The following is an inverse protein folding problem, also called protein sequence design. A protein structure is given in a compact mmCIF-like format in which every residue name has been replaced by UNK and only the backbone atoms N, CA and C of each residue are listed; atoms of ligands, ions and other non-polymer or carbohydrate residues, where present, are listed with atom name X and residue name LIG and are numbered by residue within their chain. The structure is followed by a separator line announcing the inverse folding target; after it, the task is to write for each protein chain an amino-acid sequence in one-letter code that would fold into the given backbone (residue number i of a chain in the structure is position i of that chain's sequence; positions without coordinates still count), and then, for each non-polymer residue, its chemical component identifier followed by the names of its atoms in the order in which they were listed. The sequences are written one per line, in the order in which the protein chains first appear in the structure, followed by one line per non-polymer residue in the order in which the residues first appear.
data_IF_900285631344
#
_entry.id   IF_900285631344
#
_cell.length_a   1.000
_cell.length_b   1.000
_cell.length_c   1.000
_cell.angle_alpha   90.00
_cell.angle_beta   90.00
_cell.angle_gamma   90.00
#
_symmetry.space_group_name_H-M   'P 1'
#
loop_
_entity.id
_entity.type
_entity.pdbx_description
1 polymer ?
#
# COMPACT_ATOMS: atom_id res chain seq x y z
N UNK A 1 -56.69 -47.76 14.90
CA UNK A 1 -56.15 -49.35 15.94
C UNK A 1 -54.57 -49.63 15.31
N UNK A 2 -53.63 -49.35 16.38
CA UNK A 2 -52.94 -50.00 17.21
C UNK A 2 -52.58 -51.13 16.62
N UNK A 3 -50.44 -51.00 16.43
CA UNK A 3 -49.87 -51.29 17.44
C UNK A 3 -48.51 -51.59 17.26
N UNK A 4 -47.41 -50.68 17.47
CA UNK A 4 -46.36 -50.56 18.82
C UNK A 4 -45.52 -51.51 18.05
N UNK A 5 -43.71 -51.38 18.66
CA UNK A 5 -43.39 -50.69 18.89
C UNK A 5 -41.64 -51.05 18.75
N UNK A 6 -40.51 -49.74 18.93
CA UNK A 6 -39.69 -49.64 20.02
C UNK A 6 -38.47 -51.00 19.62
N UNK A 7 -37.39 -51.22 19.21
CA UNK A 7 -35.95 -50.55 20.05
C UNK A 7 -35.30 -49.95 19.77
N UNK A 8 -34.84 -48.78 20.41
CA UNK A 8 -33.51 -48.15 20.75
C UNK A 8 -32.80 -48.85 21.11
N UNK A 9 -31.32 -48.71 20.44
CA UNK A 9 -30.15 -48.83 21.20
C UNK A 9 -28.89 -47.49 20.85
N UNK A 10 -28.73 -46.31 21.64
CA UNK A 10 -27.74 -45.96 21.71
C UNK A 10 -26.86 -46.20 22.68
N UNK A 11 -25.58 -45.68 22.30
CA UNK A 11 -23.83 -45.37 23.56
C UNK A 11 -22.97 -46.22 22.25
N UNK A 12 -21.91 -45.68 21.82
CA UNK A 12 -20.92 -44.58 22.84
C UNK A 12 -19.98 -43.96 21.72
N UNK A 13 -19.62 -42.52 22.17
CA UNK A 13 -18.49 -41.50 22.15
C UNK A 13 -17.04 -41.86 21.91
N UNK A 14 -16.19 -40.83 21.46
CA UNK A 14 -14.92 -40.58 21.08
C UNK A 14 -14.04 -41.82 20.21
N UNK A 15 -13.10 -41.43 19.29
CA UNK A 15 -12.41 -40.19 18.86
C UNK A 15 -11.29 -40.05 18.12
N UNK A 16 -11.50 -38.13 17.85
CA UNK A 16 -10.31 -38.18 17.20
C UNK A 16 -9.71 -38.82 15.90
N UNK A 17 -9.67 -37.69 14.74
CA UNK A 17 -9.14 -38.63 13.41
C UNK A 17 -9.17 -37.56 12.38
N UNK A 18 -8.73 -36.70 12.20
CA UNK A 18 -8.95 -35.62 11.13
C UNK A 18 -8.45 -35.97 9.93
N UNK A 19 -9.95 -35.41 8.97
CA UNK A 19 -9.78 -34.74 7.76
C UNK A 19 -11.15 -34.36 7.06
N UNK A 20 -11.55 -33.13 7.12
CA UNK A 20 -12.78 -32.35 6.40
C UNK A 20 -11.83 -31.95 5.42
N UNK A 21 -12.26 -32.85 4.12
CA UNK A 21 -12.11 -33.09 2.64
C UNK A 21 -13.25 -31.65 2.28
N UNK A 22 -12.81 -30.24 2.52
CA UNK A 22 -13.30 -29.54 1.88
C UNK A 22 -13.85 -29.47 0.50
N UNK A 23 -15.38 -29.56 0.49
CA UNK A 23 -15.86 -29.69 -1.35
C UNK A 23 -15.08 -28.54 -2.01
N UNK A 24 -15.20 -28.64 -3.31
CA UNK A 24 -14.24 -27.73 -3.73
C UNK A 24 -16.04 -26.61 -3.96
N UNK A 25 -15.36 -25.30 -3.35
CA UNK A 25 -16.34 -24.09 -3.69
C UNK A 25 -16.40 -24.09 -5.14
N UNK A 26 -17.50 -24.16 -5.58
CA UNK A 26 -17.93 -23.52 -6.78
C UNK A 26 -17.55 -22.13 -7.07
N UNK A 27 -16.23 -21.60 -8.09
CA UNK A 27 -16.03 -20.09 -7.77
C UNK A 27 -17.84 -19.63 -8.57
N UNK A 28 -18.08 -18.66 -8.12
CA UNK A 28 -18.90 -17.73 -8.85
C UNK A 28 -18.19 -17.10 -10.13
N UNK A 29 -18.61 -16.90 -10.52
CA UNK A 29 -17.90 -15.86 -11.53
C UNK A 29 -17.48 -14.52 -11.11
N UNK A 30 -16.55 -14.17 -10.85
CA UNK A 30 -15.70 -12.95 -10.62
C UNK A 30 -16.40 -11.47 -10.79
N UNK A 31 -17.47 -11.12 -9.72
CA UNK A 31 -18.26 -9.80 -10.28
C UNK A 31 -17.20 -9.18 -10.05
N UNK A 32 -17.48 -7.67 -11.15
CA UNK A 32 -16.90 -6.29 -11.02
C UNK A 32 -16.63 -5.69 -9.86
N UNK A 33 -15.79 -5.17 -9.81
CA UNK A 33 -15.50 -4.52 -8.25
C UNK A 33 -16.20 -3.15 -8.37
N UNK A 34 -17.36 -2.78 -7.78
CA UNK A 34 -17.88 -2.04 -8.44
C UNK A 34 -17.12 0.05 -8.44
N UNK A 35 -16.07 0.19 -7.67
CA UNK A 35 -15.31 1.09 -7.70
C UNK A 35 -13.88 0.46 -7.63
N UNK A 36 -13.02 1.70 -8.16
CA UNK A 36 -11.78 1.82 -8.24
C UNK A 36 -10.59 3.16 -8.12
N UNK A 37 -10.50 3.13 -7.15
CA UNK A 37 -9.89 4.51 -6.69
C UNK A 37 -8.82 4.82 -7.50
N UNK A 38 -8.29 5.95 -8.44
CA UNK A 38 -7.31 5.88 -9.66
C UNK A 38 -6.73 6.97 -9.17
N UNK A 39 -6.43 7.97 -8.73
CA UNK A 39 -6.14 8.84 -8.12
C UNK A 39 -6.42 10.00 -7.16
N UNK A 40 -5.55 10.67 -6.41
CA UNK A 40 -6.07 11.25 -4.93
C UNK A 40 -4.75 12.59 -5.29
N UNK A 41 -5.44 14.22 -4.90
CA UNK A 41 -4.49 15.08 -5.12
C UNK A 41 -5.57 15.91 -4.61
N UNK A 42 -4.11 17.15 -3.99
CA UNK A 42 -4.69 18.51 -3.58
C UNK A 42 -4.85 19.00 -4.81
N UNK A 43 -6.23 19.98 -5.24
CA UNK A 43 -6.07 21.17 -6.08
C UNK A 43 -6.99 22.20 -5.53
N UNK A 44 -6.24 23.14 -5.34
CA UNK A 44 -5.97 24.52 -4.45
C UNK A 44 -6.68 24.16 -2.88
N UNK A 45 -5.88 23.51 -2.33
CA UNK A 45 -6.05 22.74 -1.05
C UNK A 45 -7.26 22.40 -0.82
N UNK A 46 -8.05 21.23 -1.72
CA UNK A 46 -9.43 20.53 -1.61
C UNK A 46 -8.71 19.32 -2.78
N UNK A 47 -9.75 18.00 -1.85
CA UNK A 47 -9.35 16.82 -2.14
C UNK A 47 -9.87 16.31 -3.32
N UNK A 48 -9.14 16.25 -4.68
CA UNK A 48 -9.37 15.48 -5.94
C UNK A 48 -9.43 14.01 -5.64
N UNK A 49 -10.31 13.02 -5.75
CA UNK A 49 -10.37 11.97 -6.44
C UNK A 49 -10.67 11.26 -7.33
N UNK A 50 -9.95 10.94 -8.21
CA UNK A 50 -10.43 9.85 -9.53
C UNK A 50 -10.72 8.65 -9.21
N UNK A 51 -12.20 8.16 -9.79
CA UNK A 51 -13.15 7.18 -9.83
C UNK A 51 -12.98 6.32 -10.78
N UNK A 52 -12.74 5.09 -11.11
CA UNK A 52 -13.13 4.22 -11.90
C UNK A 52 -13.96 3.38 -11.64
N UNK A 53 -15.47 3.34 -12.13
CA UNK A 53 -16.63 2.54 -11.57
C UNK A 53 -16.66 1.48 -12.59
N UNK A 54 -17.26 0.30 -11.85
CA UNK A 54 -17.16 -1.09 -13.40
C UNK A 54 -17.87 -0.93 -14.45
N UNK A 55 -18.07 -1.59 -15.59
CA UNK A 55 -18.06 -1.48 -16.73
C UNK A 55 -19.95 -2.43 -16.57
N UNK A 56 -20.10 -3.18 -15.74
CA UNK A 56 -21.29 -4.07 -15.74
C UNK A 56 -22.01 -2.75 -14.54
N UNK A 57 -22.96 -2.15 -15.28
CA UNK A 57 -24.33 -1.67 -14.62
C UNK A 57 -24.94 -2.53 -13.63
N UNK A 58 -25.16 -3.65 -13.89
CA UNK A 58 -25.42 -4.38 -12.54
C UNK A 58 -24.43 -4.20 -11.14
N UNK A 59 -23.52 -4.10 -11.35
CA UNK A 59 -22.54 -4.01 -10.48
C UNK A 59 -22.71 -2.87 -9.69
N UNK A 60 -22.88 -2.16 -10.64
CA UNK A 60 -22.91 -0.59 -9.49
C UNK A 60 -24.06 -0.56 -8.65
N UNK A 61 -23.87 0.15 -7.34
CA UNK A 61 -25.30 0.92 -6.86
C UNK A 61 -25.32 1.95 -7.39
N UNK A 62 -26.93 2.55 -7.05
CA UNK A 62 -27.89 3.93 -7.68
C UNK A 62 -26.94 5.16 -7.51
N UNK A 63 -26.46 4.69 -5.78
CA UNK A 63 -25.69 6.22 -5.22
C UNK A 63 -24.73 5.72 -4.36
N UNK A 64 -23.57 6.59 -4.24
CA UNK A 64 -22.35 6.14 -3.13
C UNK A 64 -22.04 7.47 -2.58
N UNK A 65 -21.36 7.26 -2.14
CA UNK A 65 -20.60 8.48 -0.98
C UNK A 65 -19.06 8.45 -0.98
N UNK A 66 -18.56 9.33 -1.09
CA UNK A 66 -17.14 9.42 -1.45
C UNK A 66 -16.61 10.34 -0.37
N UNK A 67 -16.07 9.32 0.51
CA UNK A 67 -15.99 10.03 2.18
C UNK A 67 -14.45 10.13 2.67
N UNK A 68 -13.89 11.36 3.20
CA UNK A 68 -12.36 11.41 3.33
C UNK A 68 -12.56 11.08 5.15
N UNK A 69 -11.69 10.47 5.98
CA UNK A 69 -11.08 10.55 7.36
C UNK A 69 -10.05 10.89 7.18
N UNK A 70 -9.89 11.47 8.59
CA UNK A 70 -8.86 12.30 8.91
C UNK A 70 -7.75 11.07 9.70
N UNK A 71 -6.10 11.61 10.40
CA UNK A 71 -5.83 10.42 10.89
C UNK A 71 -6.45 9.83 11.86
N UNK A 72 -7.47 10.28 12.48
CA UNK A 72 -8.14 9.93 13.66
C UNK A 72 -9.02 8.83 13.47
N UNK A 73 -8.74 8.98 12.14
CA UNK A 73 -10.69 8.18 11.42
C UNK A 73 -11.84 9.16 11.93
N UNK A 74 -11.90 10.45 12.10
CA UNK A 74 -12.74 10.79 12.32
C UNK A 74 -13.08 11.20 10.68
N UNK A 75 -14.18 11.73 10.09
CA UNK A 75 -15.05 11.53 8.96
C UNK A 75 -15.11 13.43 8.52
N UNK A 76 -14.07 14.38 8.02
CA UNK A 76 -14.15 15.21 7.49
C UNK A 76 -14.83 16.02 6.43
N UNK A 77 -15.12 15.21 5.36
CA UNK A 77 -15.86 16.02 4.25
C UNK A 77 -16.69 14.29 3.71
N UNK A 78 -17.78 14.82 2.68
CA UNK A 78 -18.36 13.37 1.61
C UNK A 78 -18.76 13.92 0.93
N UNK A 79 -19.20 13.75 -0.38
CA UNK A 79 -19.70 14.16 -1.37
C UNK A 79 -20.30 12.56 -1.75
N UNK A 80 -21.47 12.65 -2.36
CA UNK A 80 -22.34 12.05 -3.57
C UNK A 80 -21.92 11.88 -4.83
N UNK A 81 -21.89 10.55 -5.37
CA UNK A 81 -21.81 10.22 -6.27
C UNK A 81 -22.61 9.62 -7.36
N UNK A 82 -23.36 9.52 -8.05
CA UNK A 82 -24.15 8.76 -9.54
C UNK A 82 -23.02 7.83 -10.09
N UNK A 83 -22.85 6.71 -9.92
CA UNK A 83 -21.84 5.88 -10.64
C UNK A 83 -22.13 5.77 -11.69
N UNK A 84 -21.78 5.79 -12.77
CA UNK A 84 -21.93 5.81 -14.25
C UNK A 84 -20.62 4.34 -15.02
N UNK A 85 -21.29 3.28 -15.77
CA UNK A 85 -20.71 2.19 -16.33
C UNK A 85 -19.61 2.54 -17.07
N UNK A 86 -18.62 2.14 -16.24
CA UNK A 86 -16.76 2.04 -17.44
C UNK A 86 -16.74 3.86 -17.27
N UNK A 87 -17.24 4.79 -16.51
CA UNK A 87 -16.79 5.87 -17.14
C UNK A 87 -16.13 6.57 -15.42
N UNK A 88 -15.01 7.57 -15.51
CA UNK A 88 -14.25 7.92 -14.64
C UNK A 88 -15.18 9.18 -13.48
N UNK A 89 -15.25 8.94 -12.62
CA UNK A 89 -15.78 10.35 -12.27
C UNK A 89 -14.80 11.01 -11.35
N UNK A 90 -14.60 12.40 -11.20
CA UNK A 90 -13.91 13.18 -10.64
C UNK A 90 -14.47 13.83 -10.05
N UNK A 91 -14.29 13.69 -8.43
CA UNK A 91 -14.96 14.03 -6.93
C UNK A 91 -14.02 14.90 -6.28
N UNK A 92 -14.55 16.00 -6.19
CA UNK A 92 -13.83 17.11 -5.04
C UNK A 92 -14.44 17.01 -3.79
N UNK A 93 -13.77 16.88 -2.80
CA UNK A 93 -13.82 16.79 -1.18
C UNK A 93 -13.44 17.80 -1.11
N UNK A 94 -14.75 19.16 -0.38
CA UNK A 94 -14.43 20.50 0.28
C UNK A 94 -14.14 20.56 1.68
N UNK A 95 -12.85 20.90 1.95
CA UNK A 95 -12.65 20.74 3.67
C UNK A 95 -11.73 19.52 4.33
N UNK A 96 -11.56 18.34 3.17
CA UNK A 96 -11.54 16.74 3.41
C UNK A 96 -10.20 16.65 4.10
N UNK A 97 -8.90 17.85 3.72
CA UNK A 97 -8.15 18.00 4.72
C UNK A 97 -7.86 19.33 5.31
N UNK A 98 -8.02 18.82 6.97
CA UNK A 98 -8.14 20.04 7.74
C UNK A 98 -6.74 19.65 8.81
N UNK A 99 -5.76 20.69 8.85
CA UNK A 99 -4.78 20.81 9.68
C UNK A 99 -4.19 19.45 9.89
N UNK A 100 -3.45 18.98 9.30
CA UNK A 100 -2.86 17.49 9.33
C UNK A 100 -1.86 16.87 10.13
N UNK A 101 -0.68 18.17 10.86
CA UNK A 101 -0.46 18.25 11.69
C UNK A 101 -0.99 18.49 13.13
N UNK A 102 -2.49 18.32 13.81
CA UNK A 102 -2.95 17.67 14.46
C UNK A 102 -3.84 16.85 14.56
N UNK A 103 -4.24 16.56 13.24
CA UNK A 103 -5.16 15.42 13.13
C UNK A 103 -3.84 14.05 12.66
N UNK A 104 -3.22 13.97 12.07
CA UNK A 104 -2.61 13.00 11.04
C UNK A 104 -1.79 13.42 9.97
N UNK A 105 -0.62 12.82 9.75
CA UNK A 105 -0.34 12.97 7.89
C UNK A 105 -0.98 12.14 6.51
N UNK A 106 -1.44 10.32 7.40
CA UNK A 106 -1.94 9.74 7.06
C UNK A 106 -2.98 10.18 7.15
N UNK A 107 -4.34 9.64 5.81
CA UNK A 107 -5.53 10.24 6.05
C UNK A 107 -5.68 8.81 4.55
N UNK A 108 -7.42 9.12 5.20
CA UNK A 108 -8.11 7.57 4.87
C UNK A 108 -9.10 7.96 3.84
N UNK A 109 -9.37 8.04 2.36
CA UNK A 109 -10.56 7.55 1.58
C UNK A 109 -11.46 6.51 1.42
N UNK A 110 -12.59 6.62 1.56
CA UNK A 110 -13.02 5.79 1.08
C UNK A 110 -14.39 5.95 0.57
N UNK A 111 -15.02 4.49 -0.45
CA UNK A 111 -16.21 4.80 -1.14
C UNK A 111 -17.04 4.13 -0.54
N UNK A 112 -18.55 4.44 -0.23
CA UNK A 112 -19.32 4.07 0.68
C UNK A 112 -20.51 3.54 -0.15
N UNK A 113 -21.46 2.40 -0.35
CA UNK A 113 -22.57 2.28 -0.82
C UNK A 113 -23.72 1.91 0.03
N UNK A 114 -24.65 1.43 -0.93
CA UNK A 114 -25.88 1.14 0.08
C UNK A 114 -25.93 1.32 1.71
N UNK A 115 -26.66 1.63 2.76
CA UNK A 115 -26.11 1.25 3.99
C UNK A 115 -24.68 1.81 4.56
N UNK A 116 -24.21 2.10 4.18
CA UNK A 116 -22.52 2.83 4.73
C UNK A 116 -21.32 1.45 4.51
N UNK A 117 -21.63 0.25 3.66
CA UNK A 117 -20.82 -0.54 3.15
C UNK A 117 -19.91 -0.46 2.59
N UNK A 118 -18.55 -0.01 2.92
CA UNK A 118 -17.63 0.28 2.03
C UNK A 118 -17.29 -0.71 1.08
N UNK A 119 -17.22 0.04 0.26
CA UNK A 119 -16.64 -0.69 -1.43
C UNK A 119 -15.40 -0.48 -1.59
N UNK A 120 -14.67 0.47 -1.52
CA UNK A 120 -13.19 0.71 -1.65
C UNK A 120 -12.66 1.87 -0.69
N UNK A 121 -11.36 1.62 -0.55
CA UNK A 121 -10.93 2.57 0.18
C UNK A 121 -9.22 2.94 -0.07
N UNK A 122 -8.58 3.64 -0.03
CA UNK A 122 -7.47 4.02 -0.65
C UNK A 122 -6.80 5.50 0.69
N UNK A 123 -5.67 4.96 1.50
CA UNK A 123 -5.03 5.42 1.84
C UNK A 123 -4.28 6.47 1.46
N UNK A 124 -4.72 7.96 1.69
CA UNK A 124 -3.53 9.41 1.25
C UNK A 124 -2.49 10.03 2.16
N UNK A 125 -1.74 9.73 2.00
CA UNK A 125 -0.37 10.60 2.36
C UNK A 125 -0.51 12.18 2.30
N UNK A 126 -0.56 13.35 3.30
CA UNK A 126 -0.34 14.51 3.21
C UNK A 126 0.88 15.07 3.70
N UNK A 127 1.78 15.78 2.66
CA UNK A 127 3.18 16.49 3.17
C UNK A 127 2.60 18.01 2.79
N UNK A 128 3.41 18.82 3.04
CA UNK A 128 3.97 20.38 2.76
C UNK A 128 5.01 19.91 1.17
N UNK A 129 4.35 21.03 0.36
CA UNK A 129 5.16 21.05 -0.68
C UNK A 129 5.40 22.58 -0.48
N UNK A 130 6.96 22.94 -0.31
CA UNK A 130 7.34 24.63 0.22
C UNK A 130 7.76 25.39 -0.95
N UNK A 131 7.17 26.58 -0.89
CA UNK A 131 7.83 27.49 -2.05
C UNK A 131 8.89 28.05 -1.45
N UNK A 132 9.05 28.18 0.00
CA UNK A 132 10.32 28.75 0.44
C UNK A 132 10.31 27.89 2.01
N UNK A 133 11.44 28.41 3.15
CA UNK A 133 11.59 28.07 4.13
C UNK A 133 10.29 28.20 5.37
N UNK A 134 9.58 29.12 4.57
CA UNK A 134 8.73 29.88 5.54
C UNK A 134 7.35 29.65 5.21
N UNK A 135 7.11 29.47 3.85
CA UNK A 135 5.84 29.30 2.84
C UNK A 135 5.67 28.29 2.41
N UNK A 136 4.83 26.81 2.44
CA UNK A 136 4.23 26.14 2.28
C UNK A 136 2.17 25.72 1.88
N UNK A 137 2.71 24.83 0.92
CA UNK A 137 1.05 24.47 0.39
C UNK A 137 1.04 22.95 0.74
N UNK A 138 -0.37 22.82 1.29
CA UNK A 138 -0.66 21.18 1.68
C UNK A 138 -0.38 20.33 0.07
N UNK A 139 -0.17 18.92 0.07
CA UNK A 139 0.15 18.32 -0.88
C UNK A 139 -0.56 16.94 -0.80
N UNK A 140 -1.14 16.11 -1.53
CA UNK A 140 -1.76 15.03 -0.97
C UNK A 140 -1.08 13.72 -2.55
N UNK A 141 -1.02 13.11 -2.08
CA UNK A 141 -0.37 11.57 -2.74
C UNK A 141 -0.85 10.18 -2.30
N UNK A 142 -1.03 9.23 -3.26
CA UNK A 142 -1.80 8.14 -2.76
C UNK A 142 -0.66 7.65 -1.47
N UNK A 143 -1.43 6.87 -0.69
CA UNK A 143 -0.74 6.14 0.60
C UNK A 143 -1.01 4.63 0.33
N UNK A 144 -0.33 4.29 1.58
CA UNK A 144 -0.06 2.69 1.67
C UNK A 144 -0.21 1.86 3.39
N UNK A 145 -0.32 2.97 3.97
CA UNK A 145 -0.97 2.93 5.18
C UNK A 145 -1.79 4.29 5.82
N UNK A 146 -2.86 3.76 6.84
CA UNK A 146 -3.48 4.90 6.97
C UNK A 146 -3.14 5.01 8.63
N UNK A 147 -1.99 3.82 9.34
CA UNK A 147 -1.67 3.83 10.29
C UNK A 147 -0.76 5.12 11.11
N UNK A 148 -1.45 5.79 12.13
CA UNK A 148 -1.10 7.15 12.92
C UNK A 148 0.81 6.27 13.38
N UNK A 149 0.75 4.72 13.87
CA UNK A 149 1.93 4.64 14.08
C UNK A 149 2.92 4.78 12.60
N UNK A 150 2.84 4.80 11.63
CA UNK A 150 3.84 4.62 10.75
C UNK A 150 3.59 6.04 10.03
N UNK A 151 5.24 6.04 9.54
CA UNK A 151 5.10 7.59 9.03
C UNK A 151 5.93 6.96 7.31
N UNK A 152 4.94 7.67 6.13
CA UNK A 152 5.06 7.87 5.51
C UNK A 152 6.48 8.90 4.41
N UNK A 153 6.98 8.51 3.56
CA UNK A 153 7.95 8.72 3.00
C UNK A 153 7.68 8.48 1.97
N UNK A 154 8.27 9.18 1.02
CA UNK A 154 8.12 9.75 -0.94
C UNK A 154 9.23 8.66 -1.13
N UNK A 155 9.95 7.95 -2.27
CA UNK A 155 11.19 7.52 -2.62
C UNK A 155 12.31 8.36 -1.95
N UNK A 156 11.81 9.72 -3.05
CA UNK A 156 12.81 10.88 -3.04
C UNK A 156 13.60 11.22 -1.52
N UNK A 157 12.52 10.85 -0.61
CA UNK A 157 12.99 11.38 0.86
C UNK A 157 13.57 9.96 1.34
N UNK A 158 13.64 8.71 1.01
CA UNK A 158 13.50 7.93 1.42
C UNK A 158 15.10 7.59 1.12
N UNK A 159 15.17 7.83 -0.02
CA UNK A 159 16.90 7.79 -0.93
C UNK A 159 17.61 8.75 -0.13
N UNK A 160 17.31 9.89 0.17
CA UNK A 160 18.25 10.81 0.90
C UNK A 160 17.93 10.82 2.51
N UNK A 161 17.43 9.99 2.93
CA UNK A 161 17.33 9.91 4.06
C UNK A 161 18.50 8.50 4.11
N UNK A 162 18.75 7.71 3.57
CA UNK A 162 18.98 6.34 3.88
C UNK A 162 20.92 6.80 3.37
N UNK A 163 20.94 7.63 2.89
CA UNK A 163 22.38 8.65 2.53
C UNK A 163 22.94 8.95 3.36
N UNK A 164 22.10 10.29 4.10
CA UNK A 164 21.99 11.00 5.12
C UNK A 164 22.44 9.90 5.81
N UNK A 165 22.03 8.63 6.39
CA UNK A 165 22.21 7.97 7.85
C UNK A 165 23.73 7.32 7.13
N UNK A 166 24.16 6.75 6.23
CA UNK A 166 25.44 6.50 5.38
C UNK A 166 26.46 7.14 5.64
N UNK A 167 25.95 8.61 5.35
CA UNK A 167 27.59 9.34 5.38
C UNK A 167 27.43 9.94 6.64
N UNK A 168 26.77 10.26 7.51
CA UNK A 168 26.75 11.17 8.72
C UNK A 168 27.08 9.82 9.99
N UNK A 169 26.72 8.89 9.57
CA UNK A 169 27.25 7.90 10.99
C UNK A 169 27.01 8.70 12.09
N UNK A 170 27.69 8.71 13.49
CA UNK A 170 27.46 9.24 14.73
C UNK A 170 27.51 10.46 14.91
N UNK A 171 27.39 11.05 13.58
CA UNK A 171 27.37 12.50 13.95
C UNK A 171 25.82 13.39 14.35
N UNK A 172 26.28 13.51 15.23
CA UNK A 172 24.59 14.82 15.34
C UNK A 172 24.44 15.60 13.85
N UNK A 173 23.04 15.54 13.17
CA UNK A 173 22.83 16.38 12.63
C UNK A 173 21.09 16.94 12.16
N UNK A 174 21.04 18.03 11.80
CA UNK A 174 19.55 18.58 11.87
C UNK A 174 18.40 17.76 10.57
N UNK A 175 17.97 16.60 10.83
CA UNK A 175 17.23 16.46 9.73
C UNK A 175 16.46 16.74 8.72
N UNK A 176 15.83 18.02 8.86
CA UNK A 176 15.17 18.93 7.76
C UNK A 176 16.33 19.66 6.70
N UNK A 177 17.64 20.08 7.59
CA UNK A 177 18.51 21.02 6.78
C UNK A 177 19.33 20.00 6.02
N UNK A 178 19.53 18.81 6.43
CA UNK A 178 20.30 17.76 5.43
C UNK A 178 19.73 17.40 4.67
N UNK A 179 18.54 17.10 4.61
CA UNK A 179 17.39 16.79 3.46
C UNK A 179 17.68 17.83 2.21
N UNK A 180 17.56 19.36 2.62
CA UNK A 180 17.19 20.54 2.36
C UNK A 180 18.52 20.81 1.33
N UNK A 181 19.66 20.43 2.03
CA UNK A 181 21.03 20.59 1.40
C UNK A 181 21.15 19.41 0.33
N UNK A 182 20.73 18.05 0.36
CA UNK A 182 20.86 17.17 -0.85
C UNK A 182 19.68 18.06 -1.89
N UNK A 183 18.48 17.60 -1.29
CA UNK A 183 17.46 17.91 -2.40
C UNK A 183 16.69 18.94 -1.41
N UNK A 184 16.88 20.21 -2.10
CA UNK A 184 16.00 21.58 -1.37
C UNK A 184 14.43 21.38 -1.50
N UNK A 185 14.26 20.22 -3.01
CA UNK A 185 12.57 20.00 -3.25
C UNK A 185 11.72 19.21 -1.77
N UNK A 186 12.62 18.80 -1.20
CA UNK A 186 12.24 17.79 -0.16
C UNK A 186 12.05 18.42 0.72
N UNK A 187 12.38 19.89 0.72
CA UNK A 187 11.70 20.57 2.60
C UNK A 187 11.02 20.49 2.94
N UNK A 188 9.52 20.58 2.32
CA UNK A 188 8.33 21.04 2.60
C UNK A 188 7.88 19.17 3.04
N UNK A 189 8.37 18.14 2.81
CA UNK A 189 8.13 16.22 2.86
C UNK A 189 9.19 16.70 3.83
N UNK A 190 10.06 17.08 4.47
CA UNK A 190 10.80 16.56 5.38
C UNK A 190 10.39 16.95 6.90
N UNK A 191 9.73 18.48 6.18
CA UNK A 191 9.08 19.07 7.62
C UNK A 191 8.17 18.58 8.36
N UNK A 192 7.08 17.56 7.25
CA UNK A 192 5.97 16.86 7.43
C UNK A 192 6.38 15.91 7.64
N UNK A 193 7.18 14.79 7.71
CA UNK A 193 7.95 14.05 8.08
C UNK A 193 8.79 14.09 9.99
N UNK A 194 9.81 15.08 9.78
CA UNK A 194 9.83 15.65 11.00
C UNK A 194 8.59 16.14 11.78
N UNK A 195 7.83 16.51 11.56
CA UNK A 195 6.37 16.68 12.37
C UNK A 195 5.83 15.34 13.03
N UNK A 196 5.72 14.57 12.07
CA UNK A 196 5.35 13.20 12.20
C UNK A 196 5.93 12.41 13.11
N UNK A 197 7.35 12.40 13.06
CA UNK A 197 8.04 11.76 14.06
C UNK A 197 7.92 12.47 15.53
N UNK A 198 7.84 13.60 15.96
CA UNK A 198 7.64 14.10 16.46
C UNK A 198 6.64 14.09 17.83
N UNK A 199 5.56 13.37 16.72
CA UNK A 199 3.55 13.33 17.37
C UNK A 199 3.70 11.84 17.82
N UNK A 200 4.90 10.85 17.76
CA UNK A 200 4.88 9.24 17.77
C UNK A 200 5.69 9.35 19.34
N UNK A 201 5.35 9.96 20.56
CA UNK A 201 5.83 9.63 22.05
C UNK A 201 6.72 10.67 22.12
N UNK A 202 6.66 11.00 23.81
CA UNK A 202 7.83 11.96 24.39
C UNK A 202 8.77 10.71 24.95
N UNK A 203 10.19 11.16 25.05
CA UNK A 203 10.75 11.76 26.35
C UNK A 203 11.41 12.45 25.20
N UNK A 204 12.62 13.78 25.97
CA UNK A 204 13.57 14.84 25.32
C UNK A 204 14.74 13.98 25.31
N UNK A 205 15.79 14.09 25.13
CA UNK A 205 17.34 13.82 24.29
C UNK A 205 17.89 13.11 25.15
N UNK A 206 17.21 12.34 26.83
CA UNK A 206 17.87 11.84 27.54
C UNK A 206 17.50 10.62 27.53
N UNK A 207 16.60 9.80 27.19
CA UNK A 207 16.34 8.26 27.55
C UNK A 207 16.34 7.51 25.92
N UNK A 208 17.05 7.21 25.25
CA UNK A 208 17.72 5.71 24.71
C UNK A 208 17.51 6.21 22.97
N UNK A 209 17.50 4.74 22.53
CA UNK A 209 16.90 4.21 21.14
C UNK A 209 15.70 5.09 20.75
N UNK A 210 15.08 5.34 20.01
CA UNK A 210 13.95 5.40 19.58
C UNK A 210 13.88 4.87 18.62
N UNK A 211 12.65 4.19 17.76
CA UNK A 211 12.57 3.23 16.84
C UNK A 211 11.37 3.71 15.90
N UNK A 212 11.44 4.29 14.82
CA UNK A 212 9.96 4.16 14.26
C UNK A 212 10.00 3.46 12.92
N UNK A 213 8.68 3.07 12.63
CA UNK A 213 8.52 2.62 11.34
C UNK A 213 7.89 3.49 10.27
N UNK A 214 8.67 3.44 8.97
CA UNK A 214 8.43 4.05 7.89
C UNK A 214 8.03 3.26 6.72
N UNK A 215 7.02 3.49 6.30
CA UNK A 215 6.57 3.17 4.86
C UNK A 215 6.86 3.62 3.70
N UNK A 216 6.81 3.04 2.49
CA UNK A 216 7.26 3.58 0.70
C UNK A 216 6.99 2.64 0.15
N UNK A 217 5.92 3.11 -0.84
CA UNK A 217 5.73 2.24 -2.07
C UNK A 217 6.55 2.66 -3.80
N UNK A 218 5.92 2.08 -4.23
CA UNK A 218 6.43 2.53 -5.79
C UNK A 218 6.42 1.31 -7.04
N UNK A 219 5.39 2.09 -7.58
CA UNK A 219 4.53 1.39 -8.86
C UNK A 219 5.55 1.61 -10.06
N UNK A 220 5.77 0.39 -10.78
CA UNK A 220 5.87 1.07 -12.54
C UNK A 220 5.85 0.23 -13.45
N UNK A 221 4.86 1.60 -14.33
CA UNK A 221 4.34 1.17 -15.73
C UNK A 221 5.13 1.24 -16.63
N UNK A 222 5.24 0.09 -17.47
CA UNK A 222 5.93 0.29 -19.30
C UNK A 222 4.30 0.93 -20.44
N UNK A 223 3.15 1.22 -19.92
CA UNK A 223 2.23 1.53 -20.45
C UNK A 223 0.72 2.00 -20.22
N UNK A 224 0.27 3.20 -19.82
CA UNK A 224 -0.62 3.50 -19.12
C UNK A 224 -1.84 2.68 -18.80
N UNK A 225 -2.69 3.81 -17.80
CA UNK A 225 -3.41 3.41 -16.23
C UNK A 225 -2.46 2.95 -15.33
N UNK A 226 -1.95 3.85 -14.03
CA UNK A 226 -1.28 3.31 -12.75
C UNK A 226 -1.63 2.40 -11.69
N UNK A 227 -1.43 1.21 -11.70
CA UNK A 227 -1.81 -0.02 -11.12
C UNK A 227 -0.86 -0.61 -10.62
N UNK A 228 0.51 -0.72 -11.51
CA UNK A 228 1.60 -1.56 -11.07
C UNK A 228 1.82 -3.19 -11.56
N UNK A 229 1.98 -4.26 -10.81
CA UNK A 229 1.79 -5.58 -11.06
C UNK A 229 0.66 -5.88 -11.41
N UNK A 230 -0.80 -5.14 -11.40
CA UNK A 230 -2.25 -5.41 -11.42
C UNK A 230 -2.28 -4.60 -13.25
N UNK A 231 -2.56 -4.80 -13.93
CA UNK A 231 -2.88 -3.91 -15.25
C UNK A 231 -3.78 -5.35 -16.26
N UNK A 232 -4.30 -3.64 -17.25
CA UNK A 232 -4.98 -4.12 -18.30
C UNK A 232 -4.14 -4.40 -19.04
N UNK A 233 -3.66 -5.64 -19.85
CA UNK A 233 -2.69 -5.26 -21.25
C UNK A 233 -3.38 -6.03 -22.35
N UNK A 234 -3.78 -5.28 -23.38
CA UNK A 234 -3.88 -5.48 -24.62
C UNK A 234 -3.08 -5.60 -25.54
N UNK A 235 -2.97 -6.72 -26.31
CA UNK A 235 -1.61 -7.07 -27.27
C UNK A 235 -2.23 -6.98 -28.48
N UNK A 236 -2.47 -6.37 -29.46
CA UNK A 236 -2.83 -6.23 -30.54
C UNK A 236 -1.72 -6.67 -31.96
N UNK A 237 -1.82 -6.95 -33.06
CA UNK A 237 -0.81 -7.09 -34.01
C UNK A 237 0.01 -5.91 -34.54
N UNK A 238 1.13 -6.13 -34.67
CA UNK A 238 2.27 -4.81 -34.28
C UNK A 238 2.00 -4.17 -36.00
N UNK A 239 1.10 -5.21 -37.11
CA UNK A 239 0.96 -4.23 -38.15
C UNK A 239 -0.09 -5.07 -38.81
N UNK A 240 -0.73 -4.81 -39.82
CA UNK A 240 -1.69 -5.74 -40.61
C UNK A 240 -0.53 -6.57 -41.67
N UNK A 241 0.52 -6.03 -42.08
CA UNK A 241 1.49 -6.63 -42.73
C UNK A 241 2.92 -7.15 -42.57
N UNK A 242 2.91 -7.40 -41.46
CA UNK A 242 4.02 -7.97 -40.68
C UNK A 242 3.88 -9.73 -40.30
N UNK A 243 4.40 -10.84 -41.17
CA UNK A 243 4.51 -11.48 -41.48
C UNK A 243 6.19 -11.56 -40.27
N UNK A 244 5.75 -12.31 -39.10
CA UNK A 244 7.11 -12.82 -38.00
C UNK A 244 6.35 -12.78 -36.69
N UNK A 245 6.22 -13.95 -36.03
CA UNK A 245 5.80 -14.18 -34.81
C UNK A 245 6.34 -12.67 -33.76
N UNK A 246 5.43 -11.93 -33.14
CA UNK A 246 5.74 -10.98 -33.06
C UNK A 246 5.25 -10.83 -31.82
N UNK A 247 6.28 -11.02 -30.52
CA UNK A 247 6.13 -11.30 -29.17
C UNK A 247 6.43 -9.75 -28.61
N UNK A 248 4.87 -8.92 -27.80
CA UNK A 248 4.69 -8.38 -26.73
C UNK A 248 5.01 -8.99 -26.00
N UNK A 249 5.72 -7.58 -25.40
CA UNK A 249 6.01 -8.11 -23.72
C UNK A 249 5.34 -6.73 -23.07
N UNK A 250 4.86 -6.56 -21.50
CA UNK A 250 4.30 -5.97 -20.75
C UNK A 250 4.46 -6.44 -19.82
N UNK A 251 5.39 -5.48 -18.91
CA UNK A 251 5.85 -5.63 -17.35
C UNK A 251 5.20 -4.44 -16.82
N UNK A 252 4.92 -5.06 -15.35
CA UNK A 252 4.34 -4.07 -14.27
C UNK A 252 5.19 -4.49 -13.20
N UNK A 253 5.51 -3.37 -12.27
CA UNK A 253 6.34 -4.15 -10.88
C UNK A 253 5.76 -3.09 -9.85
N UNK A 254 5.09 -3.78 -8.86
CA UNK A 254 4.81 -3.12 -7.41
C UNK A 254 5.94 -3.61 -6.30
N UNK A 255 6.25 -2.73 -5.18
CA UNK A 255 6.86 -2.52 -4.31
C UNK A 255 6.52 -1.70 -2.94
N UNK A 256 6.36 -2.61 -2.14
CA UNK A 256 6.47 -2.04 -1.01
C UNK A 256 7.64 -2.47 0.24
N UNK A 257 8.10 -1.21 0.48
CA UNK A 257 9.06 -1.81 1.84
C UNK A 257 8.42 -0.82 3.44
N UNK A 258 9.14 -1.53 4.49
CA UNK A 258 8.83 -1.14 5.89
C UNK A 258 10.35 -1.64 6.81
N UNK A 259 10.34 -0.10 7.03
CA UNK A 259 11.69 0.30 7.27
C UNK A 259 11.82 0.59 8.86
N UNK A 260 12.56 -0.16 9.73
CA UNK A 260 12.60 0.00 10.84
C UNK A 260 13.93 0.89 11.06
N UNK A 261 13.77 2.69 11.28
CA UNK A 261 14.96 3.23 11.85
C UNK A 261 15.26 3.44 13.52
N UNK A 262 16.24 3.77 13.41
CA UNK A 262 16.33 3.65 15.08
C UNK A 262 17.49 4.56 15.51
N UNK A 263 17.26 6.25 15.58
CA UNK A 263 18.32 7.05 16.10
C UNK A 263 17.93 7.91 17.53
N UNK A 264 19.10 8.54 18.12
CA UNK A 264 18.81 9.29 19.14
C UNK A 264 18.78 10.67 18.90
N UNK A 265 17.97 11.12 19.78
CA UNK A 265 17.38 12.38 19.33
C UNK A 265 18.30 12.88 20.60
N UNK A 266 19.04 14.06 20.07
CA UNK A 266 19.95 15.33 20.39
C UNK A 266 19.82 16.40 21.41
N UNK A 267 18.47 17.21 20.36
CA UNK A 267 17.70 18.01 20.64
C UNK A 267 16.41 18.11 19.22
N UNK A 268 15.46 19.46 19.70
CA UNK A 268 14.49 20.00 18.79
C UNK A 268 14.95 21.23 18.57
N UNK A 269 14.64 21.82 17.36
CA UNK A 269 14.79 23.26 17.05
C UNK A 269 13.55 23.71 16.75
N UNK A 270 13.00 24.72 16.62
CA UNK A 270 11.42 24.70 16.32
C UNK A 270 11.66 26.45 15.35
N UNK A 271 10.55 25.76 14.36
CA UNK A 271 10.32 27.39 13.25
C UNK A 271 9.10 27.34 13.05
N UNK A 272 8.73 28.61 12.69
CA UNK A 272 7.40 29.17 12.16
C UNK A 272 7.24 29.16 10.87
N UNK A 273 6.27 28.08 10.26
CA UNK A 273 6.21 28.13 8.64
C UNK A 273 4.32 28.51 8.27
N UNK A 274 4.08 29.10 7.27
CA UNK A 274 2.84 29.46 7.18
C UNK A 274 2.83 28.01 5.94
N UNK A 275 1.28 27.84 6.06
CA UNK A 275 0.65 26.75 5.43
C UNK A 275 -0.03 27.41 5.15
N UNK A 276 -0.25 27.47 3.62
CA UNK A 276 -1.66 27.70 2.54
C UNK A 276 -2.76 26.31 3.06
N UNK A 277 -3.68 27.27 3.26
CA UNK A 277 -5.06 26.47 2.98
C UNK A 277 -5.95 26.94 1.92
N UNK A 278 -6.93 26.05 1.76
CA UNK A 278 -8.05 26.58 0.99
C UNK A 278 -8.46 27.68 1.07
N UNK A 279 -9.14 28.15 -0.34
CA UNK A 279 -9.58 29.68 -0.06
C UNK A 279 -8.18 30.63 0.49
N UNK A 280 -6.84 30.64 0.00
CA UNK A 280 -5.58 31.10 0.34
C UNK A 280 -5.59 31.41 2.09
N UNK A 281 -6.14 31.58 2.53
CA UNK A 281 -5.73 31.62 4.44
C UNK A 281 -4.20 31.13 4.12
N UNK A 282 -3.66 31.58 5.23
CA UNK A 282 -2.28 31.15 5.37
C UNK A 282 -2.32 30.97 7.12
N UNK A 283 -1.99 29.92 7.56
CA UNK A 283 -1.87 29.85 9.09
C UNK A 283 -0.60 29.22 9.29
N UNK A 284 -0.16 30.19 10.81
CA UNK A 284 1.66 29.72 10.82
C UNK A 284 1.19 28.59 11.88
N UNK A 285 2.46 27.79 11.59
CA UNK A 285 2.15 26.59 12.50
C UNK A 285 3.78 26.04 13.15
N UNK A 286 3.75 26.12 14.22
CA UNK A 286 5.57 25.36 14.87
C UNK A 286 6.27 24.41 14.63
N UNK A 287 6.86 24.32 13.67
CA UNK A 287 7.16 22.96 13.33
C UNK A 287 8.62 22.42 14.00
N UNK A 288 8.41 21.17 14.13
CA UNK A 288 9.96 20.63 14.94
C UNK A 288 11.25 20.77 13.45
N UNK A 289 12.44 20.68 14.18
CA UNK A 289 13.31 20.29 13.28
C UNK A 289 14.29 19.55 14.51
N UNK A 290 14.11 18.16 14.22
CA UNK A 290 14.85 17.01 15.09
C UNK A 290 16.47 17.40 14.85
N UNK A 291 17.13 17.28 15.53
CA UNK A 291 18.91 17.10 15.54
C UNK A 291 18.91 15.40 15.84
N UNK A 292 19.33 14.57 14.75
CA UNK A 292 19.64 13.61 15.54
C UNK A 292 21.23 13.01 15.37
N UNK A 293 21.37 11.69 15.97
CA UNK A 293 22.83 11.04 16.13
C UNK A 293 21.99 9.61 15.98
N UNK A 294 22.98 8.80 14.96
CA UNK A 294 22.78 7.67 15.03
C UNK A 294 22.94 6.75 16.51
N UNK A 295 21.85 6.12 16.85
CA UNK A 295 21.87 4.98 18.07
C UNK A 295 22.69 4.02 18.06
N UNK A 296 23.67 3.69 19.04
CA UNK A 296 24.70 2.47 19.43
C UNK A 296 23.28 1.43 20.29
N UNK A 297 22.03 1.45 20.22
CA UNK A 297 21.75 0.80 21.14
C UNK A 297 21.00 -0.51 20.36
N UNK A 298 20.87 -1.80 20.48
CA UNK A 298 20.26 -2.78 19.18
C UNK A 298 18.58 -2.90 19.98
N UNK A 299 18.09 -2.82 18.77
CA UNK A 299 16.34 -2.99 19.19
C UNK A 299 16.61 -4.50 18.27
N UNK A 300 15.89 -5.30 18.76
CA UNK A 300 14.78 -6.37 18.54
C UNK A 300 13.81 -5.72 17.52
N UNK A 301 13.52 -6.75 16.29
CA UNK A 301 12.33 -7.18 15.31
C UNK A 301 12.10 -8.14 14.75
N UNK A 302 10.51 -8.15 14.64
CA UNK A 302 10.14 -9.02 14.50
C UNK A 302 9.33 -9.22 13.11
N UNK A 303 8.88 -9.51 12.34
CA UNK A 303 8.16 -9.18 10.85
C UNK A 303 7.11 -10.58 10.57
N UNK A 304 6.15 -10.47 10.25
CA UNK A 304 5.41 -10.91 9.49
C UNK A 304 5.07 -10.21 8.16
N UNK A 305 4.53 -11.55 7.46
CA UNK A 305 4.56 -10.94 6.04
C UNK A 305 3.16 -11.84 4.84
N UNK A 306 2.63 -11.01 4.23
CA UNK A 306 1.34 -11.93 3.60
C UNK A 306 1.38 -11.14 2.17
N UNK A 307 1.89 -12.65 1.35
CA UNK A 307 1.67 -11.83 -0.25
C UNK A 307 0.86 -13.04 -1.02
N UNK A 308 0.23 -12.06 -1.97
CA UNK A 308 -0.73 -12.77 -2.70
C UNK A 308 -0.93 -12.26 -3.76
N UNK A 309 -0.40 -12.99 -5.02
CA UNK A 309 -0.30 -12.52 -6.41
C UNK A 309 -1.16 -13.46 -7.32
N UNK A 310 -2.29 -13.12 -7.90
CA UNK A 310 -2.57 -13.91 -9.13
C UNK A 310 -2.81 -13.02 -10.42
N UNK A 311 -2.49 -14.03 -11.26
CA UNK A 311 -2.77 -13.66 -12.96
C UNK A 311 -3.37 -14.55 -13.67
N UNK A 312 -4.25 -14.08 -14.35
CA UNK A 312 -5.06 -14.11 -15.27
C UNK A 312 -4.80 -13.84 -17.08
N UNK A 313 -5.10 -14.53 -17.73
CA UNK A 313 -4.70 -14.26 -19.28
C UNK A 313 -5.82 -15.11 -20.11
N UNK A 314 -7.04 -13.91 -20.70
CA UNK A 314 -7.59 -14.82 -21.72
C UNK A 314 -7.57 -14.50 -23.15
N UNK A 315 -7.63 -15.49 -24.43
CA UNK A 315 -7.87 -14.98 -25.57
C UNK A 315 -8.59 -15.42 -26.15
N UNK A 316 -9.42 -14.52 -26.90
CA UNK A 316 -10.68 -14.13 -27.58
C UNK A 316 -10.34 -15.70 -29.00
N UNK A 317 -9.54 -16.38 -29.05
CA UNK A 317 -9.20 -17.62 -30.00
C UNK A 317 -8.87 -18.64 -29.86
N UNK A 318 -9.15 -19.81 -29.85
CA UNK A 318 -8.93 -21.14 -29.51
C UNK A 318 -7.55 -21.97 -29.76
N UNK A 319 -7.12 -21.07 -30.31
CA UNK A 319 -5.81 -21.87 -31.45
C UNK A 319 -4.54 -20.40 -30.72
N UNK A 320 -4.90 -19.82 -29.71
CA UNK A 320 -3.52 -19.32 -29.51
C UNK A 320 -3.05 -19.14 -27.95
N UNK A 321 -1.39 -19.41 -27.90
CA UNK A 321 -0.66 -19.48 -26.43
C UNK A 321 -0.62 -18.61 -26.20
N UNK A 322 -1.11 -17.30 -25.36
CA UNK A 322 -0.77 -16.52 -24.38
C UNK A 322 0.11 -17.33 -22.92
N UNK A 323 1.27 -16.43 -22.74
CA UNK A 323 1.95 -16.85 -21.80
C UNK A 323 1.61 -15.78 -20.77
N UNK A 324 1.27 -16.17 -19.39
CA UNK A 324 1.33 -14.83 -18.35
C UNK A 324 2.19 -15.69 -17.64
N UNK A 325 3.18 -14.66 -16.53
CA UNK A 325 3.90 -15.09 -15.60
C UNK A 325 3.87 -14.09 -14.09
N UNK A 326 3.35 -13.81 -13.18
CA UNK A 326 3.40 -14.01 -11.97
C UNK A 326 4.38 -14.40 -10.85
N UNK A 327 5.28 -13.24 -10.42
CA UNK A 327 6.64 -13.33 -9.71
C UNK A 327 5.86 -12.59 -8.05
N UNK A 328 6.30 -12.69 -7.07
CA UNK A 328 6.51 -12.67 -5.97
C UNK A 328 7.45 -12.50 -5.52
N UNK A 329 8.63 -11.33 -4.86
CA UNK A 329 9.58 -11.69 -4.39
C UNK A 329 9.69 -10.78 -2.58
N UNK A 330 10.44 -11.21 -2.05
CA UNK A 330 10.26 -10.88 -0.77
C UNK A 330 11.76 -11.14 -0.17
N UNK A 331 12.56 -10.18 0.22
CA UNK A 331 13.77 -9.62 0.58
C UNK A 331 13.26 -9.05 2.18
N UNK A 332 14.09 -9.56 3.62
CA UNK A 332 14.32 -8.66 4.61
C UNK A 332 15.85 -8.90 4.89
N UNK A 333 16.18 -7.45 4.82
CA UNK A 333 17.72 -7.11 5.32
C UNK A 333 17.81 -6.29 6.69
N UNK A 334 18.89 -6.69 7.30
CA UNK A 334 19.31 -6.68 8.71
C UNK A 334 19.86 -5.27 8.64
N UNK A 335 20.04 -4.12 8.66
CA UNK A 335 20.68 -3.07 9.46
C UNK A 335 20.47 -2.30 7.38
N UNK A 336 22.38 -1.80 8.12
CA UNK A 336 22.71 -1.71 5.65
C UNK A 336 23.53 -2.60 5.51
N UNK A 337 23.12 -4.09 6.12
CA UNK A 337 23.41 -5.48 5.27
C UNK A 337 23.26 -5.38 3.68
N UNK A 338 23.73 -5.72 2.90
CA UNK A 338 23.80 -5.77 1.38
C UNK A 338 22.96 -7.13 1.00
N UNK A 339 23.22 -7.54 2.04
CA UNK A 339 22.87 -9.60 2.28
C UNK A 339 21.75 -9.64 2.64
N UNK A 340 20.66 -9.94 2.03
CA UNK A 340 19.01 -10.49 2.78
C UNK A 340 19.18 -11.73 4.04
N UNK A 341 18.33 -11.60 4.74
CA UNK A 341 18.30 -12.90 5.70
C UNK A 341 17.31 -13.80 5.69
N UNK A 342 16.43 -13.13 5.00
CA UNK A 342 15.35 -13.92 3.92
C UNK A 342 15.09 -13.27 2.61
N UNK A 343 15.22 -14.22 1.58
CA UNK A 343 14.84 -14.10 0.04
C UNK A 343 14.29 -15.17 -0.46
N UNK A 344 12.99 -15.01 -0.75
CA UNK A 344 11.54 -15.77 -1.14
C UNK A 344 11.55 -15.11 -2.30
N UNK A 345 11.64 -16.27 -3.04
CA UNK A 345 10.71 -15.89 -4.69
C UNK A 345 9.49 -16.99 -4.99
N UNK A 346 9.02 -16.76 -5.43
CA UNK A 346 7.47 -17.43 -5.53
C UNK A 346 7.00 -17.17 -7.10
N UNK A 347 6.39 -18.46 -8.11
CA UNK A 347 5.97 -17.84 -9.10
C UNK A 347 4.46 -18.89 -9.21
N UNK A 348 3.61 -17.80 -9.82
CA UNK A 348 2.67 -18.31 -10.48
C UNK A 348 2.74 -18.31 -12.12
N UNK A 349 2.49 -19.63 -12.71
CA UNK A 349 2.36 -19.98 -13.93
C UNK A 349 0.66 -18.75 -14.25
N UNK A 350 0.66 -19.05 -16.07
CA UNK A 350 -1.23 -18.39 -16.21
C UNK A 350 -2.06 -19.35 -15.56
N UNK A 351 -2.98 -18.11 -15.35
CA UNK A 351 -4.73 -18.66 -14.73
C UNK A 351 -4.13 -19.50 -13.59
N UNK A 352 -3.48 -19.06 -12.46
CA UNK A 352 -3.27 -19.66 -11.59
C UNK A 352 -2.58 -18.60 -10.12
N UNK A 353 -2.74 -18.51 -8.90
CA UNK A 353 -2.60 -17.58 -7.78
C UNK A 353 -1.81 -18.68 -7.06
N UNK A 354 -0.91 -18.03 -6.43
CA UNK A 354 -0.53 -18.02 -4.71
C UNK A 354 -0.57 -17.50 -3.41
N UNK A 355 -1.17 -18.01 -2.49
CA UNK A 355 -0.87 -17.07 -1.11
C UNK A 355 0.78 -17.84 -0.42
N UNK A 356 1.56 -16.57 0.00
CA UNK A 356 2.66 -16.67 0.57
C UNK A 356 2.00 -16.06 1.85
N UNK A 357 2.17 -16.72 3.15
CA UNK A 357 2.68 -16.33 4.33
C UNK A 357 3.76 -16.76 5.01
N UNK A 358 5.02 -15.55 5.44
CA UNK A 358 6.15 -15.67 6.15
C UNK A 358 6.37 -14.89 7.33
N UNK A 359 7.18 -15.44 8.28
CA UNK A 359 7.40 -14.99 9.21
C UNK A 359 9.06 -14.61 9.60
N UNK A 360 9.79 -14.07 9.87
CA UNK A 360 10.95 -13.45 10.36
C UNK A 360 11.41 -12.59 11.63
N UNK A 361 12.22 -13.44 12.32
CA UNK A 361 12.60 -12.78 13.81
C UNK A 361 13.85 -12.20 13.44
N UNK A 362 14.41 -11.08 13.96
CA UNK A 362 15.73 -10.75 14.39
C UNK A 362 15.90 -10.40 16.27
N UNK A 363 16.72 -10.72 16.63
CA UNK A 363 17.07 -10.06 18.36
C UNK A 363 18.55 -9.51 18.17
N UNK A 364 19.04 -9.18 16.93
CA UNK A 364 20.52 -8.74 16.96
C UNK A 364 20.78 -7.39 16.61
N UNK A 365 19.87 -6.93 15.33
CA UNK A 365 20.20 -5.20 15.00
C UNK A 365 18.77 -4.51 14.96
N UNK A 366 19.77 -2.87 15.70
CA UNK A 366 18.44 -1.90 16.13
C UNK A 366 18.07 -1.18 14.96
N UNK A 367 18.62 -1.56 13.45
CA UNK A 367 17.60 -1.15 12.35
C UNK A 367 17.42 -2.26 11.49
N UNK A 368 16.79 -2.31 10.11
CA UNK A 368 16.62 -3.08 9.20
C UNK A 368 15.35 -3.25 8.54
N UNK A 369 14.98 -3.41 7.20
CA UNK A 369 14.09 -2.90 6.57
C UNK A 369 13.30 -4.80 5.77
N UNK A 370 12.40 -4.58 5.39
CA UNK A 370 11.35 -5.62 4.69
C UNK A 370 10.59 -5.14 3.35
N UNK A 371 11.30 -5.47 2.24
CA UNK A 371 10.60 -5.50 1.08
C UNK A 371 9.80 -6.57 0.50
N UNK A 372 8.52 -6.25 0.20
CA UNK A 372 8.23 -7.31 -1.22
C UNK A 372 7.74 -6.74 -2.18
N UNK A 373 8.01 -6.79 -3.38
CA UNK A 373 7.60 -7.10 -4.78
C UNK A 373 6.67 -7.77 -5.33
N UNK A 374 6.08 -7.54 -6.16
CA UNK A 374 5.40 -7.95 -7.19
C UNK A 374 5.73 -7.64 -8.52
N UNK A 375 5.95 -9.01 -9.27
CA UNK A 375 5.84 -8.53 -10.52
C UNK A 375 5.07 -9.28 -11.60
N UNK A 376 4.29 -8.59 -12.68
CA UNK A 376 3.64 -9.45 -13.46
C UNK A 376 4.48 -9.53 -14.99
N UNK A 377 4.37 -10.20 -15.90
CA UNK A 377 5.00 -10.47 -16.89
C UNK A 377 4.08 -11.07 -17.77
N UNK A 378 3.61 -10.75 -19.28
CA UNK A 378 2.93 -11.37 -20.34
C UNK A 378 3.63 -11.33 -21.46
N UNK A 379 3.37 -12.35 -22.53
CA UNK A 379 3.44 -12.55 -23.71
C UNK A 379 2.53 -13.04 -24.15
N UNK A 380 2.35 -12.25 -25.69
CA UNK A 380 1.23 -12.63 -26.85
C UNK A 380 2.00 -13.42 -27.70
N UNK A 381 2.25 -14.66 -28.48
CA UNK A 381 2.61 -15.23 -29.32
C UNK A 381 1.45 -15.76 -30.41
N UNK A 382 1.05 -15.05 -31.67
CA UNK A 382 0.27 -15.67 -32.36
C UNK A 382 0.12 -15.50 -33.79
N UNK A 383 -0.30 -16.20 -34.44
CA UNK A 383 -0.25 -16.00 -36.20
C UNK A 383 -0.73 -14.60 -36.76
N UNK A 384 -0.55 -13.88 -37.40
CA UNK A 384 -1.48 -12.92 -37.44
C UNK A 384 -2.45 -12.82 -38.74
N UNK A 385 -2.33 -13.92 -39.29
CA UNK A 385 -2.99 -14.41 -40.63
C UNK A 385 -4.41 -15.00 -40.07
N UNK A 386 -4.87 -15.24 -38.75
CA UNK A 386 -6.17 -15.43 -38.47
C UNK A 386 -6.70 -14.56 -37.80
N UNK A 387 -6.73 -13.06 -38.64
CA UNK A 387 -7.96 -12.23 -38.41
C UNK A 387 -6.84 -11.88 -36.81
N UNK A 388 -7.55 -10.58 -36.35
CA UNK A 388 -7.38 -9.54 -35.52
C UNK A 388 -7.27 -10.16 -33.95
N UNK A 389 -6.56 -10.71 -33.60
CA UNK A 389 -6.31 -11.40 -32.16
C UNK A 389 -6.30 -10.40 -31.19
N UNK A 390 -7.20 -10.88 -30.12
CA UNK A 390 -7.06 -9.57 -29.38
C UNK A 390 -6.90 -10.38 -27.76
N UNK A 391 -5.99 -10.22 -26.71
CA UNK A 391 -5.66 -10.78 -25.90
C UNK A 391 -6.05 -10.32 -24.84
N UNK A 392 -6.17 -10.25 -23.64
CA UNK A 392 -6.26 -9.91 -22.67
C UNK A 392 -5.74 -10.27 -20.90
N UNK A 393 -4.48 -9.86 -20.41
CA UNK A 393 -4.07 -10.64 -19.62
C UNK A 393 -4.76 -9.30 -18.27
N UNK A 394 -5.46 -9.60 -17.32
CA UNK A 394 -5.47 -9.32 -15.71
C UNK A 394 -4.71 -9.92 -14.94
N UNK A 395 -4.14 -8.89 -13.89
CA UNK A 395 -3.33 -9.09 -12.63
C UNK A 395 -4.05 -8.97 -11.54
N UNK A 396 -3.78 -9.71 -10.14
CA UNK A 396 -4.06 -8.92 -9.14
C UNK A 396 -2.93 -9.19 -7.92
N UNK A 397 -2.80 -8.11 -7.52
CA UNK A 397 -1.57 -8.44 -6.11
C UNK A 397 -2.23 -8.00 -4.83
N UNK A 398 -2.01 -8.73 -3.93
CA UNK A 398 -2.16 -7.57 -2.39
C UNK A 398 -0.72 -8.21 -1.86
N UNK A 399 -0.19 -7.24 -0.96
CA UNK A 399 1.27 -7.48 -0.39
C UNK A 399 0.92 -6.68 0.60
N UNK A 400 1.19 -7.30 2.35
CA UNK A 400 1.15 -6.55 3.31
C UNK A 400 2.41 -6.99 4.37
N UNK A 401 2.39 -6.14 4.98
CA UNK A 401 3.85 -6.40 6.20
C UNK A 401 3.74 -5.81 7.15
N UNK A 402 3.60 -6.87 8.24
CA UNK A 402 3.38 -6.26 9.89
C UNK A 402 5.30 -6.70 10.64
N UNK A 403 5.54 -5.49 11.02
CA UNK A 403 6.33 -5.18 11.89
C UNK A 403 5.96 -5.16 13.39
N UNK A 404 6.92 -5.88 14.31
CA UNK A 404 6.97 -4.85 15.48
C UNK A 404 8.49 -4.63 15.99
N UNK A 405 9.03 -3.74 16.80
CA UNK A 405 10.21 -3.59 17.70
C UNK A 405 10.05 -3.65 18.89
N UNK A 406 11.22 -4.34 19.54
CA UNK A 406 11.60 -3.72 21.40
C UNK A 406 12.60 -3.54 21.63
N UNK A 407 13.04 -2.73 21.76
CA UNK A 407 14.29 -1.93 22.31
C UNK A 407 14.13 -2.37 23.88
N UNK A 408 15.74 -2.64 24.02
CA UNK A 408 16.12 -2.10 25.35
C UNK A 408 16.26 -1.04 26.04
N UNK A 409 16.06 -0.99 27.08
CA UNK A 409 15.75 0.27 28.02
C UNK A 409 14.10 0.60 28.30
N UNK A 410 13.53 0.58 28.01
CA UNK A 410 11.96 0.64 28.27
C UNK A 410 11.72 1.43 27.14
N UNK A 411 11.86 1.81 26.31
CA UNK A 411 11.84 2.53 24.85
C UNK A 411 10.13 1.79 24.41
N UNK A 412 10.10 2.73 23.45
CA UNK A 412 8.52 2.16 23.24
C UNK A 412 8.48 1.06 22.04
N UNK A 413 7.62 0.03 21.71
CA UNK A 413 7.61 -0.97 21.20
C UNK A 413 7.37 -0.92 19.43
N UNK A 414 7.43 0.20 18.72
CA UNK A 414 6.57 0.17 18.18
C UNK A 414 6.07 -0.93 16.93
N UNK A 415 4.81 -0.67 16.73
CA UNK A 415 4.18 -1.99 16.21
C UNK A 415 4.18 -0.79 14.39
N UNK A 416 4.35 -1.05 13.02
CA UNK A 416 4.11 -0.95 11.48
C UNK A 416 3.52 -1.52 10.68
N UNK A 417 2.38 -1.20 10.14
CA UNK A 417 1.87 -2.29 8.98
C UNK A 417 1.64 -1.43 7.86
N UNK A 418 2.13 -1.98 6.91
CA UNK A 418 2.08 -1.61 5.27
C UNK A 418 1.38 -2.52 4.33
N UNK A 419 0.83 -2.04 3.70
CA UNK A 419 -0.24 -2.96 2.15
C UNK A 419 -0.35 -2.04 1.52
N UNK A 420 -0.54 -2.79 -0.36
CA UNK A 420 -0.71 -2.29 -1.01
C UNK A 420 -1.58 -3.53 -1.65
N UNK A 421 -2.47 -3.29 -2.54
CA UNK A 421 -2.34 -4.47 -3.92
C UNK A 421 -3.46 -3.68 -4.66
N UNK A 422 -3.78 -4.19 -5.99
CA UNK A 422 -4.34 -3.29 -7.14
C UNK A 422 -4.79 -4.48 -7.70
N UNK A 423 -5.86 -4.44 -8.62
CA UNK A 423 -6.41 -5.83 -9.40
C UNK A 423 -7.31 -5.18 -10.78
N UNK A 424 -6.75 -6.11 -11.45
CA UNK A 424 -7.92 -5.63 -13.20
C UNK A 424 -8.56 -6.93 -13.15
N UNK A 425 -8.65 -8.31 -11.83
CA UNK A 425 -9.69 -9.22 -11.98
C UNK A 425 -10.84 -9.05 -10.96
N UNK A 426 -11.70 -7.81 -10.75
CA UNK A 426 -12.75 -7.71 -10.21
C UNK A 426 -12.72 -8.76 -8.76
N UNK A 427 -11.62 -8.61 -8.04
CA UNK A 427 -11.54 -9.60 -6.96
C UNK A 427 -11.17 -8.09 -5.99
N UNK A 428 -11.37 -7.03 -5.71
CA UNK A 428 -10.87 -6.03 -5.28
C UNK A 428 -11.35 -6.19 -3.55
N UNK A 429 -12.44 -7.05 -3.12
CA UNK A 429 -12.68 -7.23 -1.99
C UNK A 429 -12.21 -7.99 -0.95
N UNK A 430 -11.94 -9.06 -2.25
CA UNK A 430 -11.12 -10.51 -1.66
C UNK A 430 -9.73 -9.83 -1.26
N UNK A 431 -8.92 -9.18 -2.08
CA UNK A 431 -8.09 -8.85 -1.69
C UNK A 431 -7.77 -7.71 -0.66
N UNK A 432 -8.85 -6.86 -0.60
CA UNK A 432 -9.04 -6.25 0.56
C UNK A 432 -9.14 -6.90 1.54
N UNK A 433 -10.04 -8.22 1.63
CA UNK A 433 -10.24 -9.20 2.55
C UNK A 433 -9.13 -9.79 3.52
N UNK A 434 -8.31 -10.55 2.29
CA UNK A 434 -7.18 -11.35 2.58
C UNK A 434 -5.57 -10.19 3.48
N UNK A 435 -6.06 -9.24 3.46
CA UNK A 435 -5.43 -8.12 3.90
C UNK A 435 -5.48 -7.69 5.27
N UNK A 436 -6.71 -7.38 5.68
CA UNK A 436 -7.99 -7.12 6.87
C UNK A 436 -7.64 -8.93 7.39
N UNK A 437 -7.59 -9.87 6.90
CA UNK A 437 -7.71 -11.10 7.73
C UNK A 437 -6.31 -11.32 8.16
N UNK A 438 -5.26 -10.95 7.39
CA UNK A 438 -3.88 -11.09 7.98
C UNK A 438 -3.46 -10.24 8.81
N UNK A 439 -3.60 -8.82 8.90
CA UNK A 439 -3.58 -7.86 10.07
C UNK A 439 -4.28 -8.33 11.62
N UNK A 440 -5.57 -8.92 11.36
CA UNK A 440 -6.26 -9.57 12.42
C UNK A 440 -6.23 -10.61 12.90
N UNK A 441 -5.79 -11.90 12.32
CA UNK A 441 -5.49 -13.14 12.82
C UNK A 441 -4.20 -13.70 12.07
N UNK A 442 -3.31 -13.07 11.59
CA UNK A 442 -2.13 -12.73 11.98
C UNK A 442 -1.99 -14.59 11.16
N UNK A 443 -2.07 -14.85 10.55
CA UNK A 443 -1.97 -16.24 9.35
C UNK A 443 -0.29 -16.67 9.03
#
# INVERSE_FOLDING_TARGET
MFRRSLRALTLSSFAMGGLLMAAPAHADEPREAPATILDVSLVDGELTARILWAQDAKSLPGEVEVVSHDGQDTLTAGERVTPKAGEVSEVTLYGAVKEPWETGWAQRLAVLGAKGQELTHQPYDVSLDCEDEKTCALKATAGVSASREVLHVSRALKDTLDTIEKDLGAKEFDLVREVARRDPTLYGEALSYAHGLSKLGPVGPAEGCRCTWQASSTRSNTSGTSLGAAHNLYAGPLAPNRRSNARLTTQGTSRINLTLNCTSLASIHFQQVGIKQSGGLVKPVLMPQPVYSMCAGTCSGRFNHFGRIIGNASANSTTMLLNGTATEQIKYHLGNSLSPLLNQTVHAPANSGFDVSTIANNTSSGSGFVQTSGEAFYTYNGDPSLGLPFGQAQAAYAMAIRGYAVCPGGGLNPSGTVSDFATTMNNQSSLDQNIRDFFLYGL
#
